data_IF_343171391136
#
_entry.id   IF_343171391136
#
_cell.length_a   1.000
_cell.length_b   1.000
_cell.length_c   1.000
_cell.angle_alpha   90.00
_cell.angle_beta   90.00
_cell.angle_gamma   90.00
#
_symmetry.space_group_name_H-M   'P 1'
#
loop_
_entity.id
_entity.type
_entity.pdbx_description
1 polymer ?
#
# COMPACT_ATOMS: atom_id res chain seq x y z
N UNK A 1 41.84 -0.85 51.29
CA UNK A 1 41.06 -2.08 51.06
C UNK A 1 39.41 -1.08 51.08
N UNK A 2 38.62 -1.11 50.13
CA UNK A 2 37.76 -0.05 49.09
C UNK A 2 36.72 0.47 50.09
N UNK A 3 36.60 1.45 49.58
CA UNK A 3 35.22 2.24 50.42
C UNK A 3 34.62 2.54 49.36
N UNK A 4 33.02 1.71 48.90
CA UNK A 4 31.64 2.87 49.10
C UNK A 4 31.43 3.43 48.78
N UNK A 5 30.21 3.51 47.85
CA UNK A 5 28.46 4.17 47.28
C UNK A 5 28.62 5.11 46.38
N UNK A 6 27.99 5.09 45.52
CA UNK A 6 27.00 5.37 44.29
C UNK A 6 27.06 6.94 44.20
N UNK A 7 27.26 7.03 43.08
CA UNK A 7 26.38 9.27 42.80
C UNK A 7 26.56 8.69 40.72
N UNK A 8 25.08 9.24 40.42
CA UNK A 8 25.00 9.50 39.39
C UNK A 8 26.00 10.12 38.22
N UNK A 9 26.03 9.59 37.00
CA UNK A 9 27.05 9.89 35.93
C UNK A 9 25.75 11.10 35.68
N UNK A 10 25.81 12.42 35.50
CA UNK A 10 25.30 13.35 34.76
C UNK A 10 25.66 13.71 33.28
N UNK A 11 24.63 13.20 32.66
CA UNK A 11 25.29 13.70 31.09
C UNK A 11 25.40 15.18 30.89
N UNK A 12 26.68 15.71 31.11
CA UNK A 12 27.07 16.98 30.87
C UNK A 12 27.26 16.91 28.85
N UNK A 13 26.17 17.52 28.43
CA UNK A 13 25.92 17.62 27.04
C UNK A 13 27.61 18.70 27.27
N UNK A 14 28.23 18.50 26.26
CA UNK A 14 29.45 19.45 26.60
C UNK A 14 28.88 19.68 24.92
N UNK A 15 28.16 20.96 24.93
CA UNK A 15 27.65 21.64 23.53
C UNK A 15 28.72 23.03 23.82
N UNK A 16 29.99 23.00 23.21
CA UNK A 16 30.49 23.77 22.95
C UNK A 16 30.14 25.26 21.87
N UNK A 17 29.40 25.90 22.63
CA UNK A 17 29.20 27.04 22.18
C UNK A 17 30.27 28.02 22.00
N UNK A 18 30.92 27.96 21.12
CA UNK A 18 32.00 28.76 20.88
C UNK A 18 31.91 29.53 20.30
N UNK A 19 31.31 31.16 21.36
CA UNK A 19 31.43 32.32 20.67
C UNK A 19 32.76 33.42 21.45
N UNK A 20 33.48 33.48 20.24
CA UNK A 20 34.96 34.09 20.28
C UNK A 20 34.61 35.49 19.94
N UNK A 21 34.49 36.10 20.75
CA UNK A 21 34.89 37.83 20.98
C UNK A 21 36.32 38.37 20.94
N UNK A 22 37.20 37.62 19.74
CA UNK A 22 38.18 38.08 19.16
C UNK A 22 38.49 38.62 17.60
N UNK A 23 38.90 39.29 17.54
CA UNK A 23 38.99 40.11 15.39
C UNK A 23 39.81 38.82 14.63
N UNK A 24 40.66 38.14 15.10
CA UNK A 24 41.98 37.32 15.00
C UNK A 24 42.06 36.29 14.50
N UNK A 25 40.36 35.41 14.72
CA UNK A 25 40.48 33.58 13.96
C UNK A 25 40.65 33.75 12.67
N UNK A 26 41.54 33.20 12.17
CA UNK A 26 41.49 32.72 10.69
C UNK A 26 40.15 31.99 10.41
N UNK A 27 40.14 33.08 9.73
CA UNK A 27 38.17 32.52 8.77
C UNK A 27 38.71 31.54 8.53
N UNK A 28 37.95 29.97 9.01
CA UNK A 28 37.79 28.60 8.40
C UNK A 28 36.82 28.88 7.33
N UNK A 29 37.49 29.38 6.71
CA UNK A 29 36.52 29.40 4.49
C UNK A 29 35.38 27.87 4.82
N UNK A 30 34.73 28.46 5.19
CA UNK A 30 33.43 27.52 4.82
C UNK A 30 34.16 27.00 3.37
N UNK A 31 34.13 26.05 2.68
CA UNK A 31 34.10 25.04 1.66
C UNK A 31 33.24 25.25 0.80
N UNK A 32 31.99 25.24 1.25
CA UNK A 32 30.68 25.21 0.99
C UNK A 32 30.65 23.69 0.45
N UNK A 33 29.21 23.59 -0.02
CA UNK A 33 29.32 22.03 -1.02
C UNK A 33 30.04 21.17 -1.63
N UNK A 34 30.53 20.25 -1.73
CA UNK A 34 31.07 19.51 -2.53
C UNK A 34 30.24 19.47 -4.06
N UNK A 35 30.49 20.40 -5.42
CA UNK A 35 29.86 19.79 -6.54
C UNK A 35 30.18 19.34 -7.93
N UNK A 36 31.57 18.97 -7.59
CA UNK A 36 31.94 17.70 -8.57
C UNK A 36 33.44 16.61 -8.42
N UNK A 37 33.86 15.72 -8.62
CA UNK A 37 35.24 15.26 -8.48
C UNK A 37 35.29 14.84 -9.97
N UNK A 38 36.74 14.90 -9.97
CA UNK A 38 37.65 14.90 -11.18
C UNK A 38 38.45 13.77 -10.96
N UNK A 39 38.83 12.40 -11.55
CA UNK A 39 39.56 11.85 -11.50
C UNK A 39 40.76 11.66 -12.24
N UNK A 40 42.57 11.79 -11.93
CA UNK A 40 43.31 11.69 -12.70
C UNK A 40 44.11 10.70 -12.71
N UNK A 41 44.50 9.95 -13.91
CA UNK A 41 44.35 8.48 -13.36
C UNK A 41 46.13 8.85 -13.67
N UNK A 42 47.07 9.58 -14.57
CA UNK A 42 48.45 9.83 -13.77
C UNK A 42 48.49 10.09 -12.78
N UNK A 43 48.02 10.40 -11.88
CA UNK A 43 48.26 11.36 -10.39
C UNK A 43 47.84 10.29 -9.57
N UNK A 44 46.53 9.33 -10.02
CA UNK A 44 45.86 8.51 -9.15
C UNK A 44 45.44 9.58 -7.92
N UNK A 45 44.84 10.89 -8.01
CA UNK A 45 44.07 11.90 -7.33
C UNK A 45 43.00 11.94 -8.23
N UNK A 46 41.99 12.51 -6.89
CA UNK A 46 40.87 13.06 -7.29
C UNK A 46 41.23 14.49 -6.83
N UNK A 47 40.89 15.71 -7.85
CA UNK A 47 40.25 17.33 -7.64
C UNK A 47 38.71 16.93 -7.21
N UNK A 48 38.92 17.44 -6.02
CA UNK A 48 37.13 18.25 -6.09
C UNK A 48 37.30 19.61 -5.90
N UNK A 49 35.70 19.94 -6.15
CA UNK A 49 34.82 21.62 -6.67
C UNK A 49 34.39 21.52 -5.74
N UNK A 50 34.25 22.92 -5.27
CA UNK A 50 33.09 22.72 -3.83
C UNK A 50 31.89 24.56 -4.47
N UNK A 51 31.35 24.57 -4.07
CA UNK A 51 30.03 25.67 -4.65
C UNK A 51 30.57 26.86 -4.11
N UNK A 52 31.78 27.00 -3.59
CA UNK A 52 32.72 28.43 -3.88
C UNK A 52 33.45 28.82 -4.53
N UNK A 53 33.83 27.80 -5.26
CA UNK A 53 34.63 28.06 -6.53
C UNK A 53 36.08 27.43 -5.75
N UNK A 54 36.21 26.70 -4.79
CA UNK A 54 37.69 26.42 -4.11
C UNK A 54 37.85 25.02 -4.90
N UNK A 55 38.95 24.74 -4.71
CA UNK A 55 39.22 22.96 -5.38
C UNK A 55 40.35 22.74 -4.37
N UNK A 56 40.26 20.97 -3.82
CA UNK A 56 41.13 20.41 -3.23
C UNK A 56 41.15 19.45 -4.21
N UNK A 57 42.47 18.99 -3.57
CA UNK A 57 43.06 17.30 -3.95
C UNK A 57 43.56 16.59 -3.07
N UNK A 58 42.69 14.98 -3.42
CA UNK A 58 42.81 13.82 -2.81
C UNK A 58 43.43 12.86 -3.29
N UNK A 59 43.86 12.36 -2.58
CA UNK A 59 44.78 10.61 -2.72
C UNK A 59 43.68 9.61 -3.16
N UNK A 60 43.74 8.77 -4.28
CA UNK A 60 42.87 7.98 -4.58
C UNK A 60 43.23 6.66 -4.24
N UNK A 61 42.20 5.69 -3.21
CA UNK A 61 42.87 4.31 -2.76
C UNK A 61 42.50 3.40 -4.41
N UNK A 62 43.14 2.62 -4.62
CA UNK A 62 43.41 1.87 -6.00
C UNK A 62 42.94 0.27 -5.58
N UNK A 63 41.59 0.41 -6.38
CA UNK A 63 41.42 -1.50 -6.10
C UNK A 63 42.02 -2.13 -7.21
N UNK A 64 42.94 -2.89 -7.17
CA UNK A 64 43.38 -4.01 -8.17
C UNK A 64 42.68 -4.98 -8.31
N UNK A 65 41.43 -5.26 -7.38
CA UNK A 65 41.22 -6.44 -7.23
C UNK A 65 40.14 -6.55 -8.20
N UNK A 66 39.70 -5.68 -9.11
CA UNK A 66 38.89 -5.13 -10.19
C UNK A 66 39.01 -4.98 -11.70
N UNK A 67 38.41 -5.49 -12.79
CA UNK A 67 39.12 -5.44 -13.67
C UNK A 67 38.04 -4.52 -14.90
N UNK A 68 38.38 -3.41 -15.28
CA UNK A 68 39.53 -2.77 -14.81
C UNK A 68 39.41 -2.23 -13.24
N UNK A 69 40.99 -1.94 -13.07
CA UNK A 69 40.95 -1.92 -11.35
C UNK A 69 39.82 -0.25 -11.66
N UNK A 70 39.69 0.13 -10.27
CA UNK A 70 38.96 1.02 -9.73
C UNK A 70 39.51 1.82 -8.90
N UNK A 71 39.08 2.80 -8.52
CA UNK A 71 40.31 4.02 -7.72
C UNK A 71 38.80 4.82 -7.24
N UNK A 72 39.06 5.07 -5.40
CA UNK A 72 38.14 5.78 -4.58
C UNK A 72 38.82 6.52 -3.66
N UNK A 73 38.17 7.34 -3.29
CA UNK A 73 38.41 8.64 -1.80
C UNK A 73 37.23 8.59 -0.75
N UNK A 74 37.40 8.45 0.33
CA UNK A 74 36.63 8.96 1.42
C UNK A 74 37.27 10.23 2.29
N UNK A 75 36.06 11.04 1.94
CA UNK A 75 36.35 12.43 2.96
C UNK A 75 36.37 12.52 4.22
N UNK A 76 36.41 13.56 5.27
CA UNK A 76 36.51 13.70 6.46
C UNK A 76 35.23 13.54 6.54
N UNK A 77 34.11 13.96 6.47
CA UNK A 77 32.86 13.76 6.36
C UNK A 77 31.27 12.43 5.79
N UNK A 78 32.90 11.21 5.44
CA UNK A 78 32.03 10.37 5.16
C UNK A 78 31.54 10.01 3.39
N UNK A 79 31.90 11.11 2.77
CA UNK A 79 31.46 11.44 1.44
C UNK A 79 32.67 10.21 1.00
N UNK A 80 31.73 9.47 -0.04
CA UNK A 80 32.72 8.81 -1.00
C UNK A 80 32.66 9.43 -2.36
N UNK A 81 34.05 8.96 -3.19
CA UNK A 81 34.49 9.58 -4.31
C UNK A 81 34.72 7.92 -5.44
N UNK A 82 34.12 8.00 -6.55
CA UNK A 82 34.48 6.44 -7.32
C UNK A 82 34.77 7.01 -8.61
N UNK A 83 35.55 6.00 -9.26
CA UNK A 83 35.45 5.42 -10.67
C UNK A 83 35.72 4.40 -11.07
N UNK A 84 34.86 3.68 -11.85
CA UNK A 84 35.05 2.73 -12.71
C UNK A 84 35.86 2.05 -13.19
N UNK A 85 36.78 2.93 -13.73
CA UNK A 85 38.01 2.37 -14.77
C UNK A 85 39.22 3.81 -13.97
N UNK A 86 40.35 3.17 -13.41
CA UNK A 86 41.40 3.61 -13.13
C UNK A 86 42.64 4.07 -14.13
N UNK A 87 42.03 4.05 -15.06
CA UNK A 87 43.14 3.61 -16.09
C UNK A 87 42.67 4.98 -16.78
N UNK A 88 41.96 5.59 -16.56
CA UNK A 88 41.62 6.55 -17.85
C UNK A 88 41.10 8.04 -16.74
N UNK A 89 41.67 9.27 -17.77
CA UNK A 89 41.12 10.42 -16.12
C UNK A 89 39.57 10.96 -16.92
N UNK A 90 38.89 11.21 -15.87
CA UNK A 90 37.73 11.77 -16.25
C UNK A 90 36.93 12.36 -14.88
N UNK A 91 35.35 12.29 -15.20
CA UNK A 91 34.15 12.33 -14.34
C UNK A 91 34.27 11.35 -13.66
N UNK A 92 34.50 12.15 -12.00
CA UNK A 92 34.07 10.72 -10.73
C UNK A 92 33.03 10.81 -10.45
N UNK A 93 32.44 9.88 -9.43
CA UNK A 93 30.69 9.46 -8.78
C UNK A 93 31.32 10.64 -7.32
N UNK A 94 30.51 11.13 -6.92
CA UNK A 94 30.17 11.31 -5.77
C UNK A 94 28.89 10.87 -5.07
N UNK A 95 29.34 10.10 -3.63
CA UNK A 95 28.49 9.29 -3.19
C UNK A 95 28.93 7.96 -3.12
N UNK A 96 27.97 6.89 -2.54
CA UNK A 96 28.33 5.65 -2.24
C UNK A 96 28.84 5.04 -3.52
N UNK A 97 30.15 4.25 -3.78
CA UNK A 97 30.58 3.11 -4.43
C UNK A 97 29.42 2.48 -5.31
N UNK A 98 28.98 2.14 -6.59
CA UNK A 98 27.92 1.48 -6.84
C UNK A 98 28.58 0.19 -6.65
N UNK A 99 27.58 -0.47 -5.71
CA UNK A 99 28.05 -2.35 -5.11
C UNK A 99 27.75 -2.73 -6.07
N UNK A 100 28.76 -3.35 -7.66
CA UNK A 100 28.48 -3.31 -8.45
C UNK A 100 27.68 -5.01 -8.68
N UNK A 101 27.88 -5.62 -7.53
CA UNK A 101 26.86 -7.16 -7.17
C UNK A 101 25.33 -6.51 -6.47
N UNK A 102 25.36 -5.49 -6.10
CA UNK A 102 23.89 -5.22 -5.40
C UNK A 102 22.51 -4.87 -6.33
N UNK A 103 22.03 -5.91 -6.14
CA UNK A 103 20.39 -5.68 -6.85
C UNK A 103 19.43 -4.41 -7.02
N UNK A 104 19.88 -4.11 -7.71
CA UNK A 104 18.62 -2.46 -7.61
C UNK A 104 17.43 -2.42 -7.28
N UNK A 105 16.48 -4.00 -7.39
CA UNK A 105 15.23 -3.89 -7.07
C UNK A 105 15.05 -4.25 -5.61
N UNK A 106 16.31 -5.14 -4.95
CA UNK A 106 16.67 -5.04 -3.61
C UNK A 106 17.10 -3.21 -2.75
N UNK A 107 18.02 -2.78 -3.88
CA UNK A 107 18.56 -1.33 -3.33
C UNK A 107 16.82 -0.65 -3.22
N UNK A 108 15.73 -1.00 -4.12
CA UNK A 108 14.31 0.07 -4.36
C UNK A 108 13.54 -0.59 -3.43
N UNK A 109 13.62 -1.58 -3.07
CA UNK A 109 12.81 -2.36 -1.84
C UNK A 109 13.03 -1.71 -0.28
N UNK A 110 14.34 -1.52 -0.21
CA UNK A 110 15.23 -0.51 1.08
C UNK A 110 15.06 0.48 1.29
N UNK A 111 14.94 1.08 -0.23
CA UNK A 111 14.55 2.91 -0.04
C UNK A 111 13.20 2.70 0.12
N UNK A 112 12.66 2.32 -0.28
CA UNK A 112 11.01 2.25 -0.17
C UNK A 112 10.31 2.27 1.42
N UNK A 113 11.45 0.71 2.10
CA UNK A 113 10.55 0.63 3.30
C UNK A 113 11.67 1.05 4.29
N UNK A 114 12.84 2.27 4.61
CA UNK A 114 13.58 2.60 5.25
C UNK A 114 12.88 4.01 5.30
N UNK A 115 11.90 4.50 3.74
CA UNK A 115 11.68 6.00 4.19
C UNK A 115 9.64 5.70 4.38
N UNK A 116 8.92 4.76 4.12
CA UNK A 116 7.69 4.76 4.16
C UNK A 116 7.14 4.13 5.07
N UNK A 117 8.01 2.72 5.46
CA UNK A 117 7.34 1.84 6.21
C UNK A 117 6.89 2.30 7.91
N UNK A 118 6.09 1.93 8.61
CA UNK A 118 5.41 2.10 9.72
C UNK A 118 6.44 2.09 10.49
N UNK A 119 7.49 0.89 10.55
CA UNK A 119 8.46 0.85 11.75
C UNK A 119 9.85 0.37 10.80
N UNK A 120 9.76 1.78 9.78
CA UNK A 120 11.14 2.35 9.29
C UNK A 120 12.12 2.24 9.76
N UNK A 121 12.45 2.97 11.00
CA UNK A 121 13.77 2.78 12.22
C UNK A 121 13.82 1.38 12.43
N UNK A 122 13.39 0.89 12.38
CA UNK A 122 14.05 -0.63 12.41
C UNK A 122 14.55 -1.52 10.76
N UNK A 123 14.47 -0.74 9.92
CA UNK A 123 14.62 -1.06 8.73
C UNK A 123 16.10 -0.66 7.64
N UNK A 124 16.11 0.55 8.86
CA UNK A 124 17.27 1.72 8.75
C UNK A 124 18.78 1.00 8.56
N UNK A 125 18.45 0.15 10.39
CA UNK A 125 19.85 -0.97 10.17
C UNK A 125 20.14 -2.21 9.03
N UNK A 126 19.03 -2.12 8.42
CA UNK A 126 18.94 -3.58 7.41
C UNK A 126 19.89 -3.45 5.89
N UNK A 127 20.24 -2.13 5.91
CA UNK A 127 20.47 -2.01 4.22
C UNK A 127 21.14 -3.35 3.63
N UNK A 128 20.86 -3.49 2.17
CA UNK A 128 20.98 -4.64 1.67
C UNK A 128 22.27 -4.84 1.45
N UNK A 129 23.09 -5.93 1.23
CA UNK A 129 24.13 -5.99 0.81
C UNK A 129 24.65 -7.15 -0.33
N UNK A 130 25.44 -7.42 -1.26
CA UNK A 130 25.54 -8.11 -2.47
C UNK A 130 25.49 -9.63 -2.41
N UNK A 131 25.20 -10.18 -1.25
CA UNK A 131 24.36 -11.13 -0.84
C UNK A 131 22.28 -11.54 -0.98
N UNK A 132 21.94 -10.30 -0.77
CA UNK A 132 20.64 -9.87 -1.32
C UNK A 132 20.30 -9.66 -2.46
N UNK A 133 20.15 -10.70 -3.14
CA UNK A 133 20.22 -11.50 -4.98
C UNK A 133 18.32 -11.15 -5.14
N UNK A 134 17.85 -11.60 -4.42
CA UNK A 134 16.47 -11.98 -4.58
C UNK A 134 15.51 -10.90 -3.95
N UNK A 135 14.96 -9.97 -4.39
CA UNK A 135 14.38 -8.90 -3.79
C UNK A 135 12.90 -9.39 -2.50
N UNK A 136 12.27 -10.55 -3.31
CA UNK A 136 10.87 -10.79 -2.51
C UNK A 136 11.44 -11.89 -1.12
N UNK A 137 12.78 -12.49 -1.24
CA UNK A 137 13.52 -13.18 -0.19
C UNK A 137 13.91 -11.75 0.92
N UNK A 138 14.70 -10.81 0.47
CA UNK A 138 14.74 -9.61 0.90
C UNK A 138 13.88 -8.84 1.10
N UNK A 139 12.44 -8.43 1.16
CA UNK A 139 11.39 -7.70 1.65
C UNK A 139 10.83 -8.74 2.62
N UNK A 140 10.36 -9.91 2.63
CA UNK A 140 9.99 -10.32 3.68
C UNK A 140 11.17 -10.47 4.70
N UNK A 141 12.66 -10.64 4.75
CA UNK A 141 13.67 -10.70 5.85
C UNK A 141 13.24 -9.33 6.56
N UNK A 142 13.29 -7.90 6.06
CA UNK A 142 13.21 -7.41 6.65
C UNK A 142 11.79 -6.27 7.27
N UNK A 143 10.85 -7.58 7.18
CA UNK A 143 9.69 -6.68 7.71
C UNK A 143 9.62 -7.07 9.47
N UNK A 144 9.23 -6.05 10.02
CA UNK A 144 8.66 -6.22 11.55
C UNK A 144 8.20 -7.13 11.83
N UNK A 145 8.36 -7.71 12.89
CA UNK A 145 7.86 -9.12 13.49
C UNK A 145 6.06 -9.21 13.71
N UNK A 146 5.27 -8.22 13.88
CA UNK A 146 3.79 -8.03 13.42
C UNK A 146 3.29 -8.31 12.21
N UNK A 147 4.29 -7.34 11.47
CA UNK A 147 3.45 -7.33 9.96
C UNK A 147 4.19 -8.90 9.50
N UNK A 148 5.16 -10.01 9.95
CA UNK A 148 5.65 -10.97 9.59
C UNK A 148 4.55 -11.63 10.08
N UNK A 149 4.12 -11.75 11.33
CA UNK A 149 2.73 -12.68 11.45
C UNK A 149 1.58 -12.35 11.08
N UNK A 150 1.57 -11.26 10.46
CA UNK A 150 0.16 -10.78 9.87
C UNK A 150 0.29 -10.42 8.56
N UNK A 151 1.40 -10.86 7.87
CA UNK A 151 1.23 -10.75 6.19
C UNK A 151 0.25 -9.41 6.12
N UNK A 152 0.31 -8.26 6.40
CA UNK A 152 0.30 -6.73 5.97
C UNK A 152 0.83 -6.06 4.81
N UNK A 153 2.34 -6.03 4.99
CA UNK A 153 2.75 -5.77 3.83
C UNK A 153 3.07 -7.28 2.93
N UNK A 154 3.30 -7.04 1.69
CA UNK A 154 3.38 -7.64 0.47
C UNK A 154 4.26 -7.11 -0.87
N UNK A 155 4.88 -8.21 -1.74
CA UNK A 155 5.61 -7.47 -2.39
C UNK A 155 5.13 -8.69 -4.31
N UNK A 156 5.31 -7.73 -5.40
CA UNK A 156 4.75 -8.48 -6.36
C UNK A 156 5.74 -7.60 -7.84
N UNK A 157 5.67 -8.76 -8.75
CA UNK A 157 6.38 -8.27 -10.08
C UNK A 157 5.53 -7.50 -11.07
N UNK A 158 4.37 -7.90 -11.08
CA UNK A 158 2.91 -6.90 -11.96
C UNK A 158 2.36 -5.90 -11.23
N UNK A 159 3.16 -5.09 -10.98
CA UNK A 159 2.00 -3.66 -11.27
C UNK A 159 1.45 -2.88 -11.51
N UNK A 160 0.88 -3.68 -12.78
CA UNK A 160 -0.29 -3.59 -13.73
C UNK A 160 -1.11 -4.04 -13.27
N UNK A 161 -1.08 -5.17 -13.53
CA UNK A 161 -2.21 -5.90 -12.81
C UNK A 161 -2.64 -5.75 -10.95
N UNK A 162 -1.58 -4.86 -10.27
CA UNK A 162 -2.51 -5.14 -8.89
C UNK A 162 -2.87 -3.26 -9.19
N UNK A 163 -2.27 -2.64 -10.60
CA UNK A 163 -3.05 -1.39 -9.87
C UNK A 163 -4.52 -1.67 -10.78
N UNK A 164 -4.43 -2.08 -11.63
CA UNK A 164 -6.07 -2.23 -12.61
C UNK A 164 -6.85 -3.12 -11.14
N UNK A 165 -6.30 -3.72 -10.60
CA UNK A 165 -7.06 -4.58 -9.54
C UNK A 165 -7.49 -3.45 -7.94
N UNK A 166 -6.62 -2.42 -8.19
CA UNK A 166 -7.52 -1.36 -7.43
C UNK A 166 -8.63 -0.21 -7.92
N UNK A 167 -8.50 -0.32 -9.30
CA UNK A 167 -9.59 0.33 -10.13
C UNK A 167 -10.77 -0.57 -10.09
N UNK A 168 -10.56 -1.69 -9.74
CA UNK A 168 -11.96 -2.65 -9.74
C UNK A 168 -11.88 -3.01 -11.12
N UNK A 169 -10.67 -3.65 -12.05
CA UNK A 169 -10.69 -4.00 -13.42
C UNK A 169 -9.77 -5.08 -13.04
N UNK A 170 -10.32 -6.61 -13.46
CA UNK A 170 -9.42 -7.66 -14.07
C UNK A 170 -9.46 -7.95 -15.14
N UNK A 171 -8.08 -8.42 -15.21
CA UNK A 171 -7.75 -8.79 -17.16
C UNK A 171 -7.86 -9.94 -17.63
N UNK A 172 -7.93 -10.84 -16.38
CA UNK A 172 -8.20 -12.53 -16.78
C UNK A 172 -8.92 -13.56 -16.15
N UNK A 173 -9.71 -12.70 -15.84
CA UNK A 173 -11.14 -12.85 -14.89
C UNK A 173 -11.90 -13.80 -15.45
N UNK A 174 -12.35 -14.71 -14.46
CA UNK A 174 -13.62 -15.55 -15.02
C UNK A 174 -15.25 -14.73 -14.56
N UNK A 175 -14.98 -13.73 -13.15
CA UNK A 175 -16.04 -13.21 -12.69
C UNK A 175 -16.87 -13.58 -11.56
N UNK A 176 -16.60 -14.59 -11.08
CA UNK A 176 -17.08 -14.86 -9.72
C UNK A 176 -15.61 -14.96 -9.15
N UNK A 177 -16.39 -14.54 -7.26
CA UNK A 177 -15.27 -14.96 -6.28
C UNK A 177 -15.53 -16.09 -5.55
N UNK A 178 -13.82 -16.76 -5.39
CA UNK A 178 -13.91 -18.07 -4.72
C UNK A 178 -13.58 -18.15 -3.61
N UNK A 179 -13.93 -19.03 -2.86
CA UNK A 179 -12.86 -19.20 -1.46
C UNK A 179 -12.55 -20.24 -0.97
N UNK A 180 -11.27 -20.94 -1.24
CA UNK A 180 -10.84 -21.78 -1.48
C UNK A 180 -10.79 -22.39 -0.21
N UNK A 181 -11.14 -23.84 0.48
CA UNK A 181 -11.31 -24.22 1.57
C UNK A 181 -10.74 -25.87 1.40
N UNK A 182 -10.13 -25.86 2.57
CA UNK A 182 -9.68 -27.39 2.28
C UNK A 182 -10.76 -28.53 2.93
N UNK A 183 -11.10 -29.26 2.18
CA UNK A 183 -12.22 -30.28 1.67
C UNK A 183 -11.64 -31.63 2.96
N UNK A 184 -9.91 -31.93 2.94
CA UNK A 184 -10.04 -33.17 4.02
C UNK A 184 -9.20 -32.40 4.66
N UNK A 185 -8.97 -33.29 5.98
CA UNK A 185 -8.38 -33.50 7.16
C UNK A 185 -6.66 -33.50 6.77
N UNK A 186 -6.20 -33.88 5.25
CA UNK A 186 -4.94 -34.19 5.21
C UNK A 186 -4.71 -32.42 4.29
N UNK A 187 -5.87 -31.90 4.31
CA UNK A 187 -5.20 -30.85 3.81
C UNK A 187 -4.44 -30.67 2.38
N UNK A 188 -4.44 -31.49 1.66
CA UNK A 188 -4.49 -32.27 0.41
C UNK A 188 -5.24 -31.34 -1.13
N UNK A 189 -6.56 -31.73 -0.42
CA UNK A 189 -7.89 -30.87 -1.78
C UNK A 189 -8.35 -29.75 -1.05
N UNK A 190 -8.65 -29.23 -1.91
CA UNK A 190 -8.78 -28.00 -2.28
C UNK A 190 -10.62 -27.71 -2.46
N UNK A 191 -11.26 -27.13 -2.16
CA UNK A 191 -12.80 -26.87 -3.19
C UNK A 191 -12.75 -25.62 -2.97
N UNK A 192 -13.04 -24.35 -4.07
CA UNK A 192 -13.49 -23.22 -4.20
C UNK A 192 -14.98 -22.61 -4.12
N UNK A 193 -15.36 -22.54 -2.70
CA UNK A 193 -16.58 -22.03 -2.63
C UNK A 193 -16.85 -20.47 -3.01
N UNK A 194 -18.13 -21.15 -4.01
CA UNK A 194 -18.32 -19.39 -4.67
C UNK A 194 -19.03 -18.48 -4.05
N UNK A 195 -18.42 -17.33 -3.36
CA UNK A 195 -19.16 -16.28 -2.60
C UNK A 195 -19.91 -15.49 -3.03
N UNK A 196 -19.48 -15.16 -4.42
CA UNK A 196 -20.28 -14.20 -5.39
C UNK A 196 -20.14 -14.60 -6.25
N UNK A 197 -21.16 -13.81 -7.45
CA UNK A 197 -20.52 -13.44 -8.85
C UNK A 197 -21.21 -12.26 -9.32
N UNK A 198 -20.42 -11.58 -10.13
CA UNK A 198 -20.25 -10.04 -10.75
C UNK A 198 -21.23 -10.04 -11.74
N UNK A 199 -22.41 -9.32 -11.65
CA UNK A 199 -23.16 -9.41 -13.43
C UNK A 199 -22.09 -9.44 -14.83
N UNK A 200 -23.13 -9.47 -15.70
CA UNK A 200 -22.37 -8.99 -16.60
C UNK A 200 -20.76 -10.13 -17.03
N UNK A 201 -20.51 -10.92 -16.72
CA UNK A 201 -19.41 -11.61 -16.58
C UNK A 201 -19.28 -13.01 -17.09
N UNK A 202 -18.39 -13.54 -17.28
CA UNK A 202 -18.63 -14.86 -18.27
C UNK A 202 -18.62 -16.01 -17.20
N UNK A 203 -18.93 -15.59 -16.16
CA UNK A 203 -19.20 -16.65 -14.42
C UNK A 203 -20.76 -16.46 -14.84
N UNK A 204 -21.16 -15.51 -14.88
CA UNK A 204 -22.90 -15.43 -14.55
C UNK A 204 -23.49 -15.93 -15.89
N UNK A 205 -22.62 -15.37 -17.15
CA UNK A 205 -23.77 -16.25 -18.46
C UNK A 205 -23.13 -17.73 -18.32
N UNK A 206 -22.33 -18.04 -17.59
CA UNK A 206 -22.19 -19.94 -17.50
C UNK A 206 -23.52 -20.55 -16.65
N UNK A 207 -24.04 -19.31 -16.02
CA UNK A 207 -24.68 -19.76 -14.81
C UNK A 207 -24.35 -20.40 -13.38
N UNK A 208 -22.99 -19.90 -13.11
CA UNK A 208 -22.64 -19.81 -11.76
C UNK A 208 -23.60 -18.95 -11.15
N UNK A 209 -23.60 -19.73 -9.64
CA UNK A 209 -23.89 -18.96 -8.62
C UNK A 209 -23.56 -18.98 -7.32
N UNK A 210 -23.88 -18.36 -6.77
CA UNK A 210 -23.24 -17.86 -5.40
C UNK A 210 -23.48 -19.34 -4.46
N UNK A 211 -22.80 -19.89 -3.36
CA UNK A 211 -22.73 -20.90 -2.99
C UNK A 211 -22.63 -22.45 -3.59
N UNK A 212 -22.04 -22.05 -4.93
CA UNK A 212 -22.01 -23.76 -6.11
C UNK A 212 -20.54 -23.70 -5.53
N UNK A 213 -20.50 -25.46 -5.24
CA UNK A 213 -18.86 -25.69 -5.38
C UNK A 213 -17.96 -25.87 -6.24
N UNK A 214 -16.23 -25.72 -6.42
CA UNK A 214 -15.64 -26.05 -7.55
C UNK A 214 -14.93 -26.67 -7.06
N UNK A 215 -14.83 -28.41 -7.84
CA UNK A 215 -13.79 -29.45 -6.98
C UNK A 215 -12.88 -29.47 -8.43
N UNK A 216 -13.11 -29.21 -9.38
CA UNK A 216 -12.36 -29.74 -10.87
C UNK A 216 -12.24 -28.23 -11.84
N UNK A 217 -10.70 -28.39 -12.41
CA UNK A 217 -10.43 -27.35 -13.26
C UNK A 217 -9.47 -28.11 -14.39
N UNK A 218 -10.19 -28.04 -15.98
CA UNK A 218 -10.07 -29.10 -16.74
C UNK A 218 -9.91 -30.37 -16.34
N UNK A 219 -10.99 -31.35 -15.83
CA UNK A 219 -10.51 -32.42 -15.55
C UNK A 219 -9.62 -33.12 -14.13
N UNK A 220 -9.07 -32.06 -13.96
CA UNK A 220 -8.10 -31.94 -12.63
C UNK A 220 -9.03 -31.65 -11.30
N UNK A 221 -8.61 -32.59 -10.13
CA UNK A 221 -8.95 -31.85 -8.94
C UNK A 221 -8.15 -30.89 -8.92
N UNK A 222 -8.71 -30.27 -7.60
CA UNK A 222 -8.45 -28.51 -7.15
C UNK A 222 -7.82 -29.16 -6.33
N UNK A 223 -6.32 -28.53 -5.39
CA UNK A 223 -5.41 -28.89 -4.60
C UNK A 223 -4.58 -27.85 -4.40
N UNK A 224 -3.70 -27.89 -3.04
CA UNK A 224 -3.02 -26.62 -2.46
C UNK A 224 -1.97 -25.84 -3.99
N UNK A 225 -1.98 -27.13 -5.05
CA UNK A 225 -0.83 -26.73 -6.01
C UNK A 225 -1.28 -25.82 -7.34
N UNK A 226 -2.73 -26.11 -7.37
CA UNK A 226 -3.26 -25.47 -8.51
C UNK A 226 -4.80 -24.59 -8.08
N UNK A 227 -4.72 -24.50 -7.23
CA UNK A 227 -6.20 -23.67 -6.72
C UNK A 227 -6.22 -22.42 -7.07
N UNK A 228 -5.08 -21.34 -7.77
CA UNK A 228 -4.90 -20.67 -8.16
C UNK A 228 -5.58 -20.27 -9.55
N UNK A 229 -5.95 -21.63 -10.37
CA UNK A 229 -6.40 -21.12 -11.30
C UNK A 229 -8.16 -21.12 -11.20
N UNK A 230 -8.76 -21.16 -9.96
CA UNK A 230 -9.88 -20.24 -9.59
C UNK A 230 -10.02 -19.13 -10.26
N UNK A 231 -8.88 -17.85 -9.31
CA UNK A 231 -9.09 -16.40 -9.63
C UNK A 231 -8.29 -15.93 -10.92
N UNK A 232 -8.42 -16.70 -11.68
CA UNK A 232 -7.72 -16.42 -13.31
C UNK A 232 -6.99 -17.27 -13.83
N UNK A 233 -7.20 -17.13 -15.36
CA UNK A 233 -6.75 -17.86 -16.21
C UNK A 233 -6.15 -17.17 -17.67
N UNK A 234 -5.47 -17.22 -18.34
CA UNK A 234 -5.04 -16.72 -19.69
C UNK A 234 -5.75 -17.55 -20.63
N UNK A 235 -6.56 -18.49 -20.07
CA UNK A 235 -7.00 -19.86 -21.07
C UNK A 235 -8.30 -20.60 -20.75
N UNK A 236 -9.46 -20.41 -21.37
CA UNK A 236 -10.63 -20.91 -21.33
C UNK A 236 -10.61 -22.26 -20.46
N UNK A 237 -11.12 -22.20 -19.58
CA UNK A 237 -11.32 -23.59 -17.99
C UNK A 237 -12.66 -24.18 -17.94
N UNK A 238 -12.39 -25.30 -18.09
CA UNK A 238 -13.98 -26.54 -17.78
C UNK A 238 -13.72 -26.49 -16.29
N UNK A 239 -15.08 -25.80 -15.47
CA UNK A 239 -14.74 -26.07 -14.00
C UNK A 239 -15.89 -27.41 -14.18
N UNK A 240 -15.55 -28.23 -12.84
CA UNK A 240 -16.46 -28.95 -12.23
C UNK A 240 -17.41 -28.35 -10.83
N UNK A 241 -18.73 -28.09 -10.78
CA UNK A 241 -19.28 -27.17 -10.38
C UNK A 241 -20.10 -27.93 -9.77
N UNK A 242 -20.77 -28.26 -8.20
CA UNK A 242 -21.83 -28.91 -7.75
C UNK A 242 -22.56 -27.66 -6.83
N UNK A 243 -23.42 -28.14 -6.39
CA UNK A 243 -24.42 -27.56 -5.28
C UNK A 243 -23.97 -27.26 -4.33
N UNK A 244 -24.70 -26.37 -2.99
CA UNK A 244 -24.10 -26.54 -1.68
C UNK A 244 -24.13 -27.71 -1.25
N UNK A 245 -24.87 -29.05 -1.31
CA UNK A 245 -24.73 -30.08 -0.62
C UNK A 245 -23.60 -31.06 -1.11
N UNK A 246 -23.01 -30.64 -1.89
CA UNK A 246 -21.81 -31.23 -2.84
C UNK A 246 -22.51 -32.09 -3.77
N UNK A 247 -23.75 -32.34 -4.39
CA UNK A 247 -24.41 -32.75 -5.34
C UNK A 247 -24.49 -32.28 -6.60
N UNK A 248 -25.37 -32.96 -7.70
CA UNK A 248 -25.74 -32.65 -9.06
C UNK A 248 -24.32 -31.93 -9.47
N UNK A 249 -23.45 -32.78 -9.91
CA UNK A 249 -22.47 -32.02 -10.89
C UNK A 249 -22.33 -31.61 -12.09
N UNK A 250 -21.89 -30.81 -12.26
CA UNK A 250 -21.98 -29.83 -13.93
C UNK A 250 -20.71 -29.67 -14.38
N UNK A 251 -20.25 -29.71 -15.78
CA UNK A 251 -19.42 -29.23 -16.31
C UNK A 251 -19.85 -27.48 -16.93
N UNK A 252 -19.02 -26.55 -16.50
CA UNK A 252 -19.28 -25.05 -16.76
C UNK A 252 -17.87 -24.79 -17.54
N UNK A 253 -18.00 -24.44 -18.83
CA UNK A 253 -16.52 -24.02 -19.69
C UNK A 253 -16.80 -22.86 -19.72
N UNK A 254 -15.56 -21.94 -19.15
CA UNK A 254 -15.73 -20.38 -19.00
C UNK A 254 -14.43 -20.18 -19.88
N UNK A 255 -14.79 -18.97 -20.67
CA UNK A 255 -13.56 -18.11 -20.92
C UNK A 255 -13.27 -16.79 -20.53
N UNK A 256 -11.83 -16.38 -19.93
CA UNK A 256 -11.71 -15.72 -19.09
C UNK A 256 -11.65 -14.72 -20.01
N UNK A 257 -11.82 -13.50 -18.89
CA UNK A 257 -11.88 -11.74 -19.86
C UNK A 257 -11.40 -11.21 -18.95
N UNK A 258 -11.12 -9.26 -19.42
CA UNK A 258 -11.10 -8.19 -19.06
C UNK A 258 -11.96 -7.81 -17.87
N UNK A 259 -13.00 -8.02 -17.17
CA UNK A 259 -14.15 -7.35 -16.61
C UNK A 259 -13.83 -6.40 -15.46
N UNK A 260 -15.15 -5.75 -15.95
CA UNK A 260 -15.27 -4.22 -14.48
C UNK A 260 -16.08 -5.07 -13.23
N UNK A 261 -15.34 -4.56 -12.01
CA UNK A 261 -15.94 -5.86 -10.86
C UNK A 261 -16.47 -4.17 -9.81
N UNK A 262 -17.87 -3.83 -10.59
CA UNK A 262 -18.63 -2.77 -9.59
C UNK A 262 -18.52 -3.04 -8.27
N UNK A 263 -17.98 -2.62 -6.91
CA UNK A 263 -18.17 -3.22 -5.56
C UNK A 263 -19.65 -3.08 -5.34
N UNK A 264 -21.00 -2.45 -5.74
CA UNK A 264 -21.82 -2.31 -5.42
C UNK A 264 -22.60 -3.50 -6.37
N UNK A 265 -22.10 -4.36 -5.51
CA UNK A 265 -22.45 -5.65 -6.38
C UNK A 265 -24.06 -6.37 -5.93
N UNK A 266 -24.66 -5.82 -5.02
CA UNK A 266 -26.30 -5.52 -4.78
C UNK A 266 -26.92 -4.75 -4.04
N UNK A 267 -28.01 -3.91 -4.10
CA UNK A 267 -28.96 -3.03 -3.45
C UNK A 267 -30.17 -3.40 -3.82
N UNK A 268 -30.60 -3.27 -2.89
CA UNK A 268 -32.14 -3.61 -2.64
C UNK A 268 -32.68 -2.65 -1.47
N UNK A 269 -34.22 -2.12 -1.80
CA UNK A 269 -34.94 -1.64 -0.84
C UNK A 269 -35.87 -2.92 0.04
N UNK A 270 -36.02 -2.75 1.30
CA UNK A 270 -37.38 -4.26 2.03
C UNK A 270 -37.67 -3.36 2.38
N UNK A 271 -39.32 -3.15 2.26
CA UNK A 271 -40.73 -2.48 3.04
C UNK A 271 -41.82 -3.32 3.00
N UNK A 272 -42.85 -3.40 3.79
CA UNK A 272 -44.02 -3.59 4.22
C UNK A 272 -43.95 -4.50 5.40
N UNK A 273 -45.18 -5.36 5.50
CA UNK A 273 -45.44 -5.63 7.12
C UNK A 273 -44.57 -6.32 7.83
N UNK A 274 -43.96 -7.60 6.89
CA UNK A 274 -42.32 -8.17 7.62
C UNK A 274 -41.55 -7.26 7.85
N UNK A 275 -41.55 -6.11 7.79
CA UNK A 275 -40.39 -5.07 8.19
C UNK A 275 -41.12 -4.01 9.12
N UNK A 276 -42.55 -5.02 9.60
CA UNK A 276 -42.80 -3.66 10.76
C UNK A 276 -43.20 -2.39 10.31
N UNK A 277 -43.27 -1.78 8.80
CA UNK A 277 -43.23 -0.28 8.65
C UNK A 277 -42.11 0.58 8.41
N UNK A 278 -41.36 -0.23 8.71
CA UNK A 278 -39.70 0.24 8.27
C UNK A 278 -39.20 0.20 7.11
N UNK A 279 -38.29 0.92 6.19
CA UNK A 279 -37.72 0.73 5.16
C UNK A 279 -36.40 0.27 5.05
N UNK A 280 -36.03 -0.77 4.34
CA UNK A 280 -34.35 -0.88 4.80
C UNK A 280 -33.72 -0.98 3.41
N UNK A 281 -33.02 -0.32 3.05
CA UNK A 281 -31.90 -0.39 2.40
C UNK A 281 -30.92 -1.83 2.91
N UNK A 282 -30.37 -2.18 1.45
CA UNK A 282 -29.25 -3.10 1.61
C UNK A 282 -28.86 -2.87 0.85
N UNK A 283 -27.32 -2.68 0.99
CA UNK A 283 -26.17 -2.83 0.09
C UNK A 283 -25.27 -3.80 0.45
N UNK A 284 -24.78 -4.70 -0.33
CA UNK A 284 -23.37 -5.61 -0.47
C UNK A 284 -22.69 -4.87 -1.25
N UNK A 285 -21.82 -4.75 -0.99
CA UNK A 285 -20.55 -3.80 -1.01
C UNK A 285 -19.03 -4.85 -1.02
N UNK A 286 -18.51 -4.87 -2.08
CA UNK A 286 -17.19 -5.95 -2.11
C UNK A 286 -15.94 -5.35 -1.87
N UNK A 287 -15.88 -4.34 -2.55
CA UNK A 287 -14.53 -3.54 -2.04
C UNK A 287 -14.48 -1.80 -2.06
N UNK A 288 -13.40 -1.28 -1.57
CA UNK A 288 -13.38 0.21 -1.11
C UNK A 288 -12.86 0.80 -2.85
N UNK A 289 -13.46 0.26 -4.02
CA UNK A 289 -12.70 1.06 -5.13
C UNK A 289 -12.51 2.31 -5.60
N UNK A 290 -12.57 3.52 -5.22
CA UNK A 290 -12.56 5.05 -5.64
C UNK A 290 -13.18 5.29 -7.31
N UNK A 291 -12.95 4.63 -8.23
CA UNK A 291 -13.44 4.44 -9.61
C UNK A 291 -15.19 4.37 -9.61
N UNK A 292 -15.67 3.80 -8.26
CA UNK A 292 -17.47 3.72 -8.53
C UNK A 292 -17.53 4.21 -7.49
N UNK A 293 -17.50 5.15 -6.89
CA UNK A 293 -17.99 6.46 -5.97
C UNK A 293 -19.35 6.97 -7.33
N UNK A 294 -19.10 6.53 -8.13
CA UNK A 294 -20.80 7.19 -8.50
C UNK A 294 -21.85 6.08 -8.78
N UNK A 295 -21.18 4.64 -8.87
CA UNK A 295 -21.93 3.81 -8.33
C UNK A 295 -22.99 3.64 -6.74
N UNK A 296 -21.64 3.75 -5.95
CA UNK A 296 -22.46 4.32 -4.72
C UNK A 296 -23.35 5.45 -4.69
N UNK A 297 -23.13 6.63 -5.33
CA UNK A 297 -23.91 7.48 -4.87
C UNK A 297 -25.26 7.49 -5.65
N UNK A 298 -25.50 6.55 -6.78
CA UNK A 298 -26.48 6.15 -7.15
C UNK A 298 -27.15 5.21 -6.49
N UNK A 299 -26.76 4.48 -5.64
CA UNK A 299 -27.35 3.30 -4.96
C UNK A 299 -27.82 4.35 -3.75
N UNK A 300 -27.35 5.32 -3.18
CA UNK A 300 -27.81 5.71 -1.85
C UNK A 300 -28.63 7.04 -2.50
N UNK A 301 -28.74 7.37 -3.98
CA UNK A 301 -29.77 7.88 -4.54
C UNK A 301 -31.35 7.75 -4.37
N UNK A 302 -31.17 6.36 -4.67
CA UNK A 302 -32.09 5.55 -4.48
C UNK A 302 -32.84 4.93 -2.97
N UNK A 303 -31.78 5.31 -2.44
CA UNK A 303 -32.40 4.79 -0.40
C UNK A 303 -32.74 6.13 -0.39
N UNK A 304 -31.87 7.44 -0.70
CA UNK A 304 -32.41 8.63 -0.49
C UNK A 304 -33.89 8.97 -0.12
N UNK A 305 -34.26 8.76 -1.97
CA UNK A 305 -35.72 9.06 -2.34
C UNK A 305 -36.42 8.08 -2.03
N UNK A 306 -36.37 7.04 -1.51
CA UNK A 306 -37.15 5.92 -0.85
C UNK A 306 -37.79 6.05 0.45
N UNK A 307 -36.65 7.19 0.98
CA UNK A 307 -36.76 7.52 2.51
C UNK A 307 -36.39 6.83 3.53
N UNK A 308 -35.16 5.42 3.68
CA UNK A 308 -35.29 4.52 4.32
C UNK A 308 -34.85 5.11 5.42
N UNK A 309 -35.02 4.01 6.46
CA UNK A 309 -35.01 4.62 7.98
C UNK A 309 -33.45 3.66 8.82
N UNK A 310 -33.55 2.58 8.05
CA UNK A 310 -32.29 1.72 8.37
C UNK A 310 -31.36 1.37 7.18
N UNK A 311 -30.00 0.77 7.66
CA UNK A 311 -29.20 0.23 6.18
C UNK A 311 -28.57 -0.73 6.79
N UNK A 312 -28.67 -1.74 5.99
CA UNK A 312 -27.92 -2.74 6.52
C UNK A 312 -26.39 -2.79 5.07
N UNK A 313 -25.62 -2.68 5.49
CA UNK A 313 -24.45 -2.44 4.87
C UNK A 313 -23.71 -3.86 5.05
N UNK A 314 -23.52 -4.94 4.16
CA UNK A 314 -22.85 -6.21 3.88
C UNK A 314 -21.43 -5.81 3.35
N UNK A 315 -20.49 -5.89 4.41
CA UNK A 315 -19.39 -5.89 4.56
C UNK A 315 -18.53 -7.58 4.29
N UNK A 316 -19.31 -8.32 4.34
CA UNK A 316 -19.04 -9.93 4.35
C UNK A 316 -17.55 -10.43 3.68
N UNK A 317 -17.38 -10.14 2.68
CA UNK A 317 -16.35 -10.31 2.05
C UNK A 317 -15.30 -9.51 1.24
N UNK A 318 -15.57 -8.19 2.36
CA UNK A 318 -15.18 -7.08 1.85
C UNK A 318 -13.70 -6.56 2.35
N UNK A 319 -12.41 -6.81 1.91
CA UNK A 319 -11.39 -6.63 2.47
C UNK A 319 -10.60 -5.40 2.24
N UNK A 320 -11.40 -4.52 2.21
CA UNK A 320 -11.29 -2.81 2.25
C UNK A 320 -10.35 -2.74 1.02
N UNK A 321 -9.72 -1.89 0.94
CA UNK A 321 -9.53 -1.00 -0.26
C UNK A 321 -9.11 1.25 -0.10
N UNK A 322 -9.55 1.89 -0.79
CA UNK A 322 -9.02 2.88 -0.79
C UNK A 322 -9.93 3.83 0.87
N UNK A 323 -9.01 4.84 0.98
CA UNK A 323 -9.54 5.46 2.47
C UNK A 323 -10.48 6.23 2.13
N UNK A 324 -9.89 7.14 0.86
CA UNK A 324 -11.16 8.02 -0.23
C UNK A 324 -12.24 7.56 0.01
N UNK A 325 -12.61 6.06 -0.97
CA UNK A 325 -14.09 5.65 -1.26
C UNK A 325 -14.25 5.20 0.27
N UNK A 326 -13.70 4.72 1.16
CA UNK A 326 -14.35 4.68 2.17
C UNK A 326 -14.88 5.74 3.12
N UNK A 327 -13.95 7.08 2.97
CA UNK A 327 -14.63 8.16 3.23
C UNK A 327 -16.07 8.98 2.58
N UNK A 328 -16.26 8.81 1.75
CA UNK A 328 -16.83 8.87 0.41
C UNK A 328 -18.30 8.23 0.67
N UNK A 329 -18.30 6.85 1.10
CA UNK A 329 -19.52 5.99 1.65
C UNK A 329 -19.77 6.54 3.23
N UNK A 330 -19.01 6.79 4.08
CA UNK A 330 -18.90 7.51 5.30
C UNK A 330 -20.14 8.76 5.25
N UNK A 331 -19.44 9.24 4.15
CA UNK A 331 -19.99 10.84 3.96
C UNK A 331 -21.67 10.75 3.55
N UNK A 332 -21.90 9.27 3.02
CA UNK A 332 -23.40 8.91 2.75
C UNK A 332 -24.18 8.79 3.82
N UNK A 333 -23.63 8.06 4.43
CA UNK A 333 -23.99 7.13 6.18
C UNK A 333 -24.01 7.97 6.77
N UNK A 334 -22.99 9.08 7.73
CA UNK A 334 -22.82 9.94 8.47
C UNK A 334 -23.77 10.52 8.58
N UNK A 335 -24.72 10.96 9.90
CA UNK A 335 -25.55 12.29 10.21
C UNK A 335 -25.03 13.92 9.39
N UNK A 336 -26.31 14.26 8.38
CA UNK A 336 -26.07 15.18 8.00
C UNK A 336 -25.10 16.32 8.29
N UNK A 337 -25.11 16.94 9.92
CA UNK A 337 -24.52 17.91 10.34
C UNK A 337 -22.88 17.37 10.22
N UNK A 338 -22.67 16.57 10.79
CA UNK A 338 -21.00 16.16 10.65
C UNK A 338 -20.33 16.32 8.94
N UNK A 339 -21.23 15.54 8.10
CA UNK A 339 -21.02 16.04 7.06
C UNK A 339 -20.54 17.35 6.52
N UNK A 340 -21.72 18.06 6.76
CA UNK A 340 -21.52 19.66 6.17
C UNK A 340 -20.40 20.06 7.22
N UNK A 341 -20.00 19.93 8.53
CA UNK A 341 -19.14 20.36 9.13
C UNK A 341 -17.73 19.93 8.72
N UNK A 342 -17.62 19.08 7.68
CA UNK A 342 -16.48 18.06 7.50
C UNK A 342 -15.93 17.77 8.47
N UNK A 343 -16.41 17.20 9.61
CA UNK A 343 -15.93 16.60 10.73
C UNK A 343 -14.84 15.26 10.56
N UNK A 344 -13.59 15.58 11.16
CA UNK A 344 -12.34 14.20 11.03
C UNK A 344 -13.28 12.64 10.73
N UNK A 345 -12.73 12.23 9.81
CA UNK A 345 -13.53 10.74 9.53
C UNK A 345 -12.08 9.90 10.12
N UNK A 346 -11.14 9.91 9.36
CA UNK A 346 -10.07 9.33 9.57
C UNK A 346 -8.56 10.35 9.53
N UNK A 347 -7.59 9.43 10.40
CA UNK A 347 -6.35 10.46 11.18
C UNK A 347 -5.38 9.80 10.85
N UNK A 348 -3.97 9.26 9.74
CA UNK A 348 -3.25 8.54 9.42
C UNK A 348 -1.90 9.12 10.50
N UNK A 349 -2.03 7.68 11.19
CA UNK A 349 -0.47 7.85 12.04
C UNK A 349 0.21 7.17 11.06
N UNK A 350 1.57 7.51 10.39
CA UNK A 350 2.47 7.12 9.91
C UNK A 350 4.04 6.62 10.41
N UNK A 351 5.24 6.44 10.03
CA UNK A 351 6.27 6.61 10.73
C UNK A 351 6.42 8.56 11.14
N UNK A 352 7.81 8.33 12.14
CA UNK A 352 7.86 10.09 12.62
C UNK A 352 7.86 11.31 11.53
N UNK A 353 8.94 10.40 10.83
CA UNK A 353 9.39 11.40 9.49
C UNK A 353 8.57 11.66 8.40
N UNK A 354 7.06 10.78 7.64
CA UNK A 354 5.81 11.36 7.35
C UNK A 354 4.97 11.97 8.05
N UNK A 355 5.17 11.51 9.12
CA UNK A 355 3.92 12.46 9.95
C UNK A 355 4.16 14.05 10.38
N UNK A 356 5.57 14.25 10.34
CA UNK A 356 6.17 15.69 10.23
C UNK A 356 5.86 16.38 8.45
N UNK A 357 6.40 15.80 7.97
CA UNK A 357 6.26 15.71 5.95
C UNK A 357 4.76 16.37 6.15
N UNK A 358 3.73 14.98 5.87
CA UNK A 358 2.43 15.27 5.74
C UNK A 358 1.34 16.13 6.63
N UNK A 359 1.82 16.60 7.75
CA UNK A 359 0.93 17.25 8.67
C UNK A 359 -0.21 17.25 8.65
N UNK A 360 -0.80 18.14 8.32
CA UNK A 360 -2.40 17.84 8.12
C UNK A 360 -3.48 17.24 7.35
N UNK A 361 -2.50 16.92 6.18
CA UNK A 361 -2.81 16.22 4.81
C UNK A 361 -3.11 14.71 5.21
N UNK A 362 -2.32 14.29 6.15
CA UNK A 362 -2.64 12.90 7.12
C UNK A 362 -4.42 12.53 7.39
N UNK A 363 -5.14 13.96 7.34
CA UNK A 363 -6.50 13.74 7.65
C UNK A 363 -7.59 13.52 6.11
N UNK A 364 -8.60 12.57 6.49
CA UNK A 364 -9.54 12.40 5.87
C UNK A 364 -10.98 13.11 6.31
N UNK A 365 -11.69 13.66 5.88
CA UNK A 365 -13.20 14.55 6.49
C UNK A 365 -14.06 14.01 5.68
N UNK A 366 -15.11 13.95 6.43
CA UNK A 366 -16.73 13.72 6.31
C UNK A 366 -17.04 14.68 5.03
N UNK A 367 -17.55 14.42 3.76
CA UNK A 367 -17.62 15.47 2.88
C UNK A 367 -16.78 15.46 2.23
N UNK A 368 -15.31 14.95 2.01
CA UNK A 368 -14.50 15.17 1.27
C UNK A 368 -14.65 14.00 -0.19
N UNK A 369 -14.19 14.81 -0.80
CA UNK A 369 -14.21 13.67 -2.75
C UNK A 369 -13.97 14.48 -3.41
N UNK A 370 -13.43 13.72 -4.36
CA UNK A 370 -12.83 14.37 -5.65
C UNK A 370 -13.96 15.31 -6.69
N UNK A 371 -14.47 16.09 -6.45
CA UNK A 371 -15.48 16.71 -7.50
C UNK A 371 -15.40 16.83 -8.96
N UNK A 372 -14.04 17.17 -9.52
CA UNK A 372 -13.98 16.84 -10.71
C UNK A 372 -14.50 15.48 -11.41
N UNK A 373 -14.26 14.04 -10.59
CA UNK A 373 -14.91 12.67 -10.92
C UNK A 373 -16.31 12.03 -10.42
N UNK A 374 -16.19 12.67 -9.06
CA UNK A 374 -17.68 11.93 -8.50
C UNK A 374 -18.88 13.46 -7.80
N UNK A 375 -19.84 12.80 -8.16
CA UNK A 375 -20.97 13.81 -7.34
C UNK A 375 -20.97 13.87 -6.09
N UNK A 376 -21.36 14.63 -5.30
CA UNK A 376 -21.03 15.46 -3.92
C UNK A 376 -21.68 14.34 -2.97
N UNK A 377 -21.34 13.77 -2.21
CA UNK A 377 -21.77 12.65 -1.47
C UNK A 377 -23.26 13.34 -0.57
N UNK A 378 -23.00 14.66 -0.53
CA UNK A 378 -24.07 15.53 0.85
C UNK A 378 -25.44 15.38 -0.15
N UNK A 379 -25.32 15.10 -1.11
CA UNK A 379 -26.36 15.33 -2.17
C UNK A 379 -27.59 13.64 -2.18
N UNK A 380 -26.79 12.91 -1.76
CA UNK A 380 -27.02 11.57 -1.89
C UNK A 380 -27.03 10.75 -0.32
N UNK A 381 -26.79 11.59 0.74
CA UNK A 381 -26.41 11.67 2.29
C UNK A 381 -27.74 10.95 2.87
N UNK A 382 -28.59 9.67 3.51
CA UNK A 382 -29.69 9.40 4.17
C UNK A 382 -29.64 9.58 5.38
N UNK A 383 -28.78 9.82 5.99
CA UNK A 383 -28.97 10.11 7.53
C UNK A 383 -29.52 11.80 7.87
N UNK A 384 -30.64 12.65 7.91
CA UNK A 384 -31.34 13.09 8.32
C UNK A 384 -31.38 13.40 9.95
N UNK A 385 -30.52 12.20 11.02
CA UNK A 385 -30.45 12.06 12.32
C UNK A 385 -31.39 10.89 12.83
N UNK A 386 -31.51 10.31 11.61
CA UNK A 386 -32.69 9.22 12.53
C UNK A 386 -32.28 7.78 11.66
N UNK A 387 -30.76 7.58 11.23
CA UNK A 387 -30.66 6.22 10.87
C UNK A 387 -30.27 5.38 11.55
N UNK A 388 -30.57 3.71 11.33
CA UNK A 388 -30.03 2.94 12.04
C UNK A 388 -29.46 2.61 11.27
N UNK A 389 -28.02 1.88 11.37
CA UNK A 389 -26.61 1.27 10.25
C UNK A 389 -26.39 0.09 11.31
N UNK A 390 -27.03 -1.05 10.63
CA UNK A 390 -26.01 -2.33 10.77
C UNK A 390 -25.51 -3.09 9.85
N UNK A 391 -23.69 -3.21 10.71
CA UNK A 391 -22.95 -3.72 9.33
C UNK A 391 -22.75 -5.02 10.04
N UNK A 392 -22.75 -5.87 8.24
CA UNK A 392 -22.81 -7.06 8.07
C UNK A 392 -21.10 -7.17 7.84
N UNK A 393 -20.33 -8.38 9.37
CA UNK A 393 -18.55 -7.97 8.90
C UNK A 393 -18.66 -10.04 8.93
N UNK A 394 -17.52 -10.55 8.76
CA UNK A 394 -16.67 -11.59 9.16
C UNK A 394 -14.99 -11.43 9.12
N UNK A 395 -14.45 -12.62 9.65
CA UNK A 395 -13.03 -12.61 9.31
C UNK A 395 -12.25 -12.47 8.14
N UNK A 396 -13.38 -12.26 6.84
CA UNK A 396 -12.46 -11.30 5.45
C UNK A 396 -12.80 -9.82 5.45
N UNK A 397 -13.69 -9.36 6.17
CA UNK A 397 -13.41 -7.67 6.44
C UNK A 397 -12.56 -7.32 7.02
N UNK A 398 -11.51 -6.49 6.60
CA UNK A 398 -10.52 -5.69 6.93
C UNK A 398 -10.31 -4.35 6.22
N UNK A 399 -9.42 -3.28 7.07
CA UNK A 399 -9.00 -2.75 6.72
C UNK A 399 -10.29 -0.96 6.30
N UNK A 400 -10.13 -0.53 5.21
CA UNK A 400 -11.72 -0.09 5.08
C UNK A 400 -12.55 -0.47 5.60
N UNK A 401 -13.04 -1.83 5.91
CA UNK A 401 -14.50 -1.89 5.86
C UNK A 401 -14.24 -1.41 7.54
N UNK A 402 -13.00 -1.91 8.53
CA UNK A 402 -13.05 -1.99 9.90
C UNK A 402 -12.90 0.10 10.41
N UNK A 403 -12.57 0.72 8.86
CA UNK A 403 -12.72 1.98 9.08
C UNK A 403 -14.12 2.40 8.99
N UNK A 404 -14.82 1.87 8.03
CA UNK A 404 -16.55 2.32 8.26
C UNK A 404 -16.96 1.84 9.49
N UNK A 405 -16.92 0.73 10.36
CA UNK A 405 -17.27 0.19 11.30
C UNK A 405 -17.02 0.98 12.83
N UNK A 406 -15.61 1.65 12.52
CA UNK A 406 -14.98 1.90 14.00
C UNK A 406 -15.11 3.57 13.35
N UNK A 407 -15.03 4.42 12.80
CA UNK A 407 -15.04 5.89 12.67
C UNK A 407 -16.30 6.17 12.22
N UNK A 408 -17.43 5.55 11.92
CA UNK A 408 -18.79 5.86 12.20
C UNK A 408 -18.94 6.25 13.95
N UNK A 409 -18.55 5.36 14.98
CA UNK A 409 -19.09 5.26 15.97
C UNK A 409 -19.51 6.49 16.86
N UNK A 410 -18.04 7.78 16.89
CA UNK A 410 -18.26 8.73 17.09
C UNK A 410 -19.25 9.28 16.68
N UNK A 411 -20.16 9.66 15.49
CA UNK A 411 -20.92 10.12 14.43
C UNK A 411 -22.32 9.70 14.78
N UNK A 412 -22.56 8.07 15.55
CA UNK A 412 -23.98 7.44 15.39
C UNK A 412 -23.88 6.30 15.77
N UNK A 413 -24.75 5.51 16.16
CA UNK A 413 -24.74 3.81 16.94
C UNK A 413 -24.40 2.87 15.41
N UNK A 414 -23.48 1.94 15.78
CA UNK A 414 -23.08 1.29 14.32
C UNK A 414 -23.34 -0.12 15.21
N UNK A 415 -24.42 -0.85 14.77
CA UNK A 415 -24.76 -2.35 15.13
C UNK A 415 -24.22 -3.74 14.27
N UNK A 416 -23.48 -3.91 14.56
CA UNK A 416 -21.83 -4.81 14.33
C UNK A 416 -22.87 -6.42 14.61
N UNK A 417 -23.15 -6.93 12.84
CA UNK A 417 -23.73 -8.34 13.20
C UNK A 417 -22.51 -9.33 12.45
N UNK A 418 -22.14 -10.49 12.92
CA UNK A 418 -21.49 -11.33 11.98
C UNK A 418 -20.16 -11.90 13.04
N UNK A 419 -19.14 -12.28 12.54
CA UNK A 419 -17.95 -12.68 13.34
C UNK A 419 -17.03 -11.71 13.45
N UNK A 420 -15.66 -11.74 14.08
CA UNK A 420 -14.54 -10.92 14.34
C UNK A 420 -14.03 -10.38 12.78
N UNK A 421 -14.17 -9.04 13.08
CA UNK A 421 -12.87 -9.07 11.66
C UNK A 421 -11.88 -9.29 11.83
N UNK A 422 -10.77 -9.05 10.00
CA UNK A 422 -9.31 -9.59 10.45
C UNK A 422 -8.38 -8.93 11.50
N UNK A 423 -9.14 -7.87 11.91
CA UNK A 423 -7.96 -6.73 12.67
C UNK A 423 -7.13 -6.32 11.92
N UNK A 424 -6.93 -6.24 10.76
CA UNK A 424 -5.79 -5.05 9.90
C UNK A 424 -6.21 -3.49 10.16
N UNK A 425 -5.35 -3.19 11.42
CA UNK A 425 -5.74 -1.42 12.34
C UNK A 425 -4.46 -0.82 11.22
N UNK A 426 -4.09 -0.97 9.82
CA UNK A 426 -3.08 -0.59 9.21
C UNK A 426 -3.71 -0.03 7.80
N UNK A 427 -3.34 1.14 7.09
CA UNK A 427 -3.33 0.94 5.95
C UNK A 427 -2.22 1.13 5.08
N UNK A 428 -2.03 0.11 4.00
CA UNK A 428 -1.27 -0.17 2.85
C UNK A 428 -0.76 0.60 2.04
N UNK A 429 0.47 1.51 1.54
CA UNK A 429 0.42 2.28 -0.03
C UNK A 429 1.36 1.95 -0.87
N UNK A 430 1.64 1.43 -2.07
CA UNK A 430 1.81 0.85 -3.15
C UNK A 430 2.99 1.50 -3.14
N UNK A 431 3.78 1.26 -3.12
CA UNK A 431 5.44 1.65 -3.54
C UNK A 431 5.94 1.19 -5.17
N UNK A 432 6.37 1.31 -6.20
CA UNK A 432 6.50 1.53 -7.23
C UNK A 432 7.46 2.16 -8.33
N UNK A 433 8.48 1.52 -8.84
CA UNK A 433 9.31 2.82 -9.40
C UNK A 433 8.97 3.93 -10.34
N UNK A 434 7.64 3.01 -11.26
CA UNK A 434 7.00 4.58 -12.04
C UNK A 434 6.06 5.54 -11.17
N UNK A 435 6.02 5.50 -9.52
CA UNK A 435 5.77 6.42 -9.18
C UNK A 435 5.95 8.13 -9.56
N UNK A 436 5.48 8.97 -10.11
CA UNK A 436 5.61 9.73 -10.59
C UNK A 436 5.22 11.03 -9.07
N UNK A 437 6.44 11.32 -8.34
CA UNK A 437 5.61 12.62 -7.21
C UNK A 437 5.29 13.98 -8.79
N UNK A 438 3.88 14.08 -8.91
CA UNK A 438 3.39 15.52 -9.80
C UNK A 438 4.69 16.62 -9.88
N UNK A 439 5.25 16.71 -10.34
CA UNK A 439 5.94 18.54 -10.76
C UNK A 439 5.01 19.50 -10.85
N UNK A 440 4.40 20.25 -10.18
CA UNK A 440 3.42 20.82 -10.27
C UNK A 440 3.31 22.13 -11.16
N UNK A 441 4.89 22.31 -12.08
CA UNK A 441 5.09 23.27 -13.47
C UNK A 441 5.40 22.43 -14.56
N UNK A 442 5.25 21.06 -14.70
CA UNK A 442 6.42 20.78 -15.44
C UNK A 442 5.38 19.39 -16.30
N UNK A 443 4.26 18.77 -15.71
CA UNK A 443 3.24 17.64 -15.75
C UNK A 443 4.64 16.41 -16.99
N UNK A 444 5.92 16.70 -16.89
CA UNK A 444 6.64 15.28 -17.56
C UNK A 444 7.10 14.21 -16.18
N UNK A 445 6.64 12.66 -16.78
CA UNK A 445 6.73 11.59 -16.06
C UNK A 445 8.23 11.74 -16.07
N UNK A 446 8.95 11.69 -14.70
CA UNK A 446 9.99 10.99 -14.75
C UNK A 446 10.05 9.97 -13.57
N UNK A 447 10.71 8.59 -13.90
CA UNK A 447 10.80 7.59 -12.97
C UNK A 447 11.47 8.23 -11.54
N UNK A 448 11.73 7.82 -10.36
CA UNK A 448 12.19 8.17 -9.37
C UNK A 448 13.30 8.67 -9.73
N UNK A 449 14.09 9.14 -9.41
CA UNK A 449 15.64 9.29 -9.40
C UNK A 449 16.11 8.17 -8.14
N UNK A 450 16.29 6.80 -8.34
CA UNK A 450 17.19 6.64 -6.87
C UNK A 450 18.12 7.40 -6.37
N UNK A 451 18.37 8.09 -5.15
CA UNK A 451 18.89 9.06 -4.61
C UNK A 451 19.18 8.27 -3.81
N UNK A 452 20.55 8.15 -3.89
CA UNK A 452 21.42 7.70 -3.07
C UNK A 452 22.08 9.00 -1.82
N UNK A 453 21.53 8.69 -0.65
CA UNK A 453 21.35 9.81 -0.01
C UNK A 453 22.78 10.47 -0.08
N UNK A 454 22.24 12.37 -0.43
CA UNK A 454 23.22 13.18 -0.49
C UNK A 454 22.38 13.90 1.28
N UNK A 455 23.11 13.72 2.31
CA UNK A 455 22.56 14.99 3.47
C UNK A 455 22.30 15.89 2.97
N UNK A 456 21.25 16.42 3.85
CA UNK A 456 20.74 17.91 3.44
C UNK A 456 21.74 19.11 4.56
#
# INVERSE_FOLDING_TARGET
MKKILFTLFTITLLLTLSTSCQEDDPIVKDKGRLISATYHATYKTFTLTYSNGQTETVNAVIDNNTTPPTASATLDDGTEIYVKDSSQSGKATIGEKPDQDLNVVTQFVYDGMSQYYLWSNEVISKKPTANDKDPEEYFYKILNDTDTQHGWSWITDDVESLMAGFEGESTDAFGFQPQALYYDSSMSRIVGFVRYVYPNTPAEKAGIKRGEVITHANGNLITVSNYMIMYGANAKTTFTVLDQNFENPRDVEITPAKISTDPVLYSNIYEGEDFNGRKIGYLFYTNFYENYNESLFHAFTEFKSAGITDLVLDLRYNPGGGISAATYLASLIAPIEAVQKKEPFTILSFNEYLNKEYGDSRKYNLGEYNSTEYSNPINANINNGNLNLYVITTSSSASASELITFCLMPYMQVEHIGEKTSGKYTASQTIHAYNSFPDPNTKRIRAQRLYVESGL
#
